data_IF_346925269613
#
_entry.id   IF_346925269613
#
_cell.length_a   1.000
_cell.length_b   1.000
_cell.length_c   1.000
_cell.angle_alpha   90.00
_cell.angle_beta   90.00
_cell.angle_gamma   90.00
#
_symmetry.space_group_name_H-M   'P 1'
#
loop_
_entity.id
_entity.type
_entity.pdbx_description
1 polymer ?
#
# COMPACT_ATOMS: atom_id res chain seq x y z
N UNK A 1 7.69 -0.18 -12.56
CA UNK A 1 7.31 -0.51 -11.54
C UNK A 1 6.12 -1.31 -12.17
N UNK A 2 5.69 -2.43 -11.85
CA UNK A 2 4.50 -3.56 -12.18
C UNK A 2 3.71 -3.65 -11.52
N UNK A 3 1.91 -3.77 -11.31
CA UNK A 3 1.14 -4.24 -10.57
C UNK A 3 1.50 -5.39 -10.73
N UNK A 4 1.12 -5.68 -9.17
CA UNK A 4 0.81 -7.00 -8.71
C UNK A 4 -0.54 -7.75 -9.03
N UNK A 5 -0.41 -8.11 -10.02
CA UNK A 5 -1.67 -9.14 -10.67
C UNK A 5 -2.70 -9.76 -9.24
N UNK A 6 -2.27 -10.48 -8.18
CA UNK A 6 -2.61 -10.97 -7.46
C UNK A 6 -3.09 -10.08 -6.14
N UNK A 7 -2.93 -8.97 -6.14
CA UNK A 7 -3.11 -7.95 -5.06
C UNK A 7 -4.50 -8.16 -4.57
N UNK A 8 -5.62 -8.42 -4.56
CA UNK A 8 -6.66 -8.09 -4.06
C UNK A 8 -7.44 -9.53 -3.77
N UNK A 9 -6.68 -10.46 -3.95
CA UNK A 9 -6.32 -11.84 -3.44
C UNK A 9 -5.94 -12.28 -1.83
N UNK A 10 -5.24 -11.69 -1.43
CA UNK A 10 -4.61 -11.45 -0.01
C UNK A 10 -5.21 -10.85 0.16
N UNK A 11 -5.39 -10.26 2.01
CA UNK A 11 -5.34 -10.18 3.08
C UNK A 11 -4.46 -8.72 3.21
N UNK A 12 -3.97 -8.07 4.36
CA UNK A 12 -2.89 -7.65 4.72
C UNK A 12 -2.04 -8.69 4.83
N UNK A 13 -2.22 -9.43 5.52
CA UNK A 13 -0.96 -10.40 6.00
C UNK A 13 -0.97 -11.63 5.20
N UNK A 14 -1.50 -11.97 4.30
CA UNK A 14 -1.08 -12.82 2.81
C UNK A 14 -0.25 -11.76 2.23
N UNK A 15 -0.53 -10.48 2.23
CA UNK A 15 0.30 -9.57 1.31
C UNK A 15 1.44 -9.39 1.96
N UNK A 16 1.82 -9.28 3.64
CA UNK A 16 3.30 -8.89 4.45
C UNK A 16 3.74 -10.33 4.24
N UNK A 17 2.80 -11.44 4.21
CA UNK A 17 4.40 -12.96 4.04
C UNK A 17 4.68 -13.06 2.99
N UNK A 18 3.74 -12.45 1.33
CA UNK A 18 4.54 -12.19 0.35
C UNK A 18 5.84 -11.39 0.35
N UNK A 19 5.78 -10.50 0.64
CA UNK A 19 6.71 -9.56 1.12
C UNK A 19 7.57 -9.85 1.56
N UNK A 20 7.65 -10.76 3.39
CA UNK A 20 8.56 -11.02 3.62
C UNK A 20 9.25 -12.53 3.07
N UNK A 21 8.57 -13.39 2.12
CA UNK A 21 9.10 -14.22 1.53
C UNK A 21 10.02 -14.24 0.02
N UNK A 22 10.00 -12.27 0.21
CA UNK A 22 10.40 -11.89 -1.14
C UNK A 22 9.70 -12.04 -2.86
N UNK A 23 8.70 -12.70 -2.66
CA UNK A 23 7.74 -13.21 -3.39
C UNK A 23 7.31 -11.42 -4.13
N UNK A 24 6.75 -10.68 -3.29
CA UNK A 24 6.78 -9.36 -4.00
C UNK A 24 7.22 -8.25 -2.91
N UNK A 25 7.57 -7.20 -3.89
CA UNK A 25 8.31 -6.29 -3.10
C UNK A 25 7.07 -5.00 -2.49
N UNK A 26 7.29 -4.31 -1.08
CA UNK A 26 6.82 -3.42 -0.65
C UNK A 26 6.44 -2.40 -1.58
N UNK A 27 6.88 -2.07 -2.31
CA UNK A 27 7.20 -0.92 -3.34
C UNK A 27 6.08 -1.39 -4.64
N UNK A 28 6.24 -2.32 -5.13
CA UNK A 28 5.11 -2.75 -6.00
C UNK A 28 4.01 -3.03 -5.76
N UNK A 29 3.72 -3.60 -4.51
CA UNK A 29 2.45 -3.07 -3.41
C UNK A 29 1.56 -1.91 -3.31
N UNK A 30 3.06 -1.39 -2.64
CA UNK A 30 2.71 0.32 -2.95
C UNK A 30 2.30 1.07 -4.25
N UNK A 31 3.02 1.03 -5.62
CA UNK A 31 2.76 0.66 -6.80
C UNK A 31 1.22 0.71 -7.41
N UNK A 32 1.23 -0.76 -6.86
CA UNK A 32 -0.10 -1.68 -7.15
C UNK A 32 -1.66 -0.81 -6.57
N UNK A 33 -1.30 -0.63 -5.43
CA UNK A 33 -2.59 0.08 -4.37
C UNK A 33 -2.57 1.40 -5.28
N UNK A 34 -1.69 2.28 -5.70
CA UNK A 34 -1.93 3.82 -6.00
C UNK A 34 -2.70 3.63 -7.49
N UNK A 35 -2.31 2.44 -8.40
CA UNK A 35 -2.86 2.39 -9.49
C UNK A 35 -4.45 1.97 -9.57
N UNK A 36 -4.96 0.87 -8.12
CA UNK A 36 -6.21 0.76 -8.56
C UNK A 36 -6.61 1.70 -7.57
N UNK A 37 -6.21 2.63 -6.41
CA UNK A 37 -6.97 3.65 -5.73
C UNK A 37 -7.35 4.77 -7.18
N UNK A 38 -6.26 5.14 -8.05
CA UNK A 38 -6.35 6.18 -8.89
C UNK A 38 -7.64 5.95 -10.07
N UNK A 39 -7.50 4.24 -10.24
CA UNK A 39 -8.43 4.12 -11.30
C UNK A 39 -10.24 3.93 -10.55
N UNK A 40 -10.13 3.91 -9.21
CA UNK A 40 -11.37 3.90 -8.47
C UNK A 40 -11.63 5.03 -7.51
N UNK A 41 -11.05 6.29 -7.78
CA UNK A 41 -11.06 7.55 -7.38
C UNK A 41 -12.10 7.95 -7.70
N UNK A 42 -12.37 8.28 -9.65
CA UNK A 42 -13.45 9.53 -9.82
C UNK A 42 -14.54 8.98 -10.14
N UNK A 43 -14.60 7.14 -9.16
CA UNK A 43 -16.47 6.89 -9.18
C UNK A 43 -16.90 6.93 -7.72
N UNK A 44 -15.55 6.82 -6.66
CA UNK A 44 -15.69 6.58 -5.25
C UNK A 44 -15.51 7.60 -4.63
N UNK A 45 -15.18 8.54 -5.49
CA UNK A 45 -14.61 10.23 -4.67
C UNK A 45 -14.40 9.74 -3.00
N UNK A 46 -13.32 8.58 -2.43
CA UNK A 46 -13.00 8.46 -1.39
C UNK A 46 -11.86 8.71 -0.62
N UNK A 47 -10.87 8.93 -1.72
CA UNK A 47 -9.66 9.60 -0.91
C UNK A 47 -9.57 11.37 -0.99
N UNK A 48 -9.60 11.65 0.39
CA UNK A 48 -9.57 13.22 0.54
C UNK A 48 -8.33 13.80 0.42
N UNK A 49 -7.20 13.09 0.73
CA UNK A 49 -6.08 13.10 0.94
C UNK A 49 -4.72 12.23 -0.02
N UNK A 50 -4.23 12.29 -1.11
CA UNK A 50 -2.95 11.63 -1.31
C UNK A 50 -1.48 11.77 0.01
N UNK A 51 -1.64 10.59 0.22
CA UNK A 51 0.02 10.25 1.27
C UNK A 51 1.05 9.71 0.33
N UNK A 52 1.09 10.12 -0.66
CA UNK A 52 2.30 9.08 -1.73
C UNK A 52 3.68 9.58 -1.24
N UNK A 53 3.87 11.14 -1.41
CA UNK A 53 5.34 10.87 -0.98
C UNK A 53 5.90 10.36 0.66
N UNK A 54 4.68 10.66 1.65
CA UNK A 54 5.13 10.21 3.02
C UNK A 54 5.23 8.69 2.90
N UNK A 55 4.33 7.83 1.92
CA UNK A 55 4.48 6.57 1.45
C UNK A 55 5.88 5.97 1.06
N UNK A 56 6.30 6.88 0.11
CA UNK A 56 7.54 6.79 -0.67
C UNK A 56 8.52 7.12 0.16
N UNK A 57 8.69 8.20 0.91
CA UNK A 57 9.52 8.22 2.31
C UNK A 57 9.76 7.06 3.47
N UNK A 58 8.46 6.25 4.03
CA UNK A 58 8.71 5.18 4.52
C UNK A 58 9.11 4.10 3.81
N UNK A 59 9.32 3.95 2.60
CA UNK A 59 9.84 2.74 1.96
C UNK A 59 11.62 3.41 1.70
N UNK A 60 12.18 4.69 1.37
CA UNK A 60 13.45 5.01 1.83
C UNK A 60 13.95 4.96 2.85
N UNK A 61 13.39 5.28 4.09
CA UNK A 61 13.77 4.99 5.40
C UNK A 61 14.19 3.62 5.84
N UNK A 62 13.20 2.70 5.34
CA UNK A 62 13.08 1.06 5.40
C UNK A 62 12.05 0.63 6.33
N UNK A 63 11.74 -0.38 6.16
CA UNK A 63 10.34 -0.84 7.21
C UNK A 63 10.43 -1.39 8.09
N UNK A 64 10.28 -1.56 9.17
CA UNK A 64 10.66 -2.28 10.87
C UNK A 64 10.23 -3.50 10.40
N UNK A 65 10.61 -4.78 10.97
CA UNK A 65 9.55 -6.29 10.55
C UNK A 65 8.60 -5.94 11.97
N UNK A 66 7.46 -6.27 11.24
CA UNK A 66 6.28 -6.29 11.88
C UNK A 66 5.24 -7.32 11.00
N UNK A 67 4.58 -7.88 11.86
CA UNK A 67 3.18 -8.24 11.08
C UNK A 67 2.48 -8.06 9.85
N UNK A 68 2.78 -6.61 9.58
CA UNK A 68 2.39 -6.15 8.38
C UNK A 68 3.38 -5.39 7.42
N UNK A 69 4.48 -5.44 7.77
CA UNK A 69 5.52 -4.85 7.36
C UNK A 69 5.59 -4.84 6.14
N UNK A 70 5.39 -3.91 5.25
CA UNK A 70 5.55 -3.54 3.83
C UNK A 70 4.25 -3.63 2.84
N UNK A 71 2.94 -3.92 3.72
CA UNK A 71 1.53 -3.53 3.43
C UNK A 71 0.67 -1.82 3.25
N UNK A 72 0.90 -1.54 2.21
CA UNK A 72 0.09 -0.30 2.01
C UNK A 72 -1.46 -0.33 2.99
N UNK A 73 -1.63 1.11 3.44
CA UNK A 73 -3.24 1.11 3.75
C UNK A 73 -3.23 2.45 3.43
N UNK A 74 -4.68 2.77 3.99
CA UNK A 74 -5.48 4.13 3.96
C UNK A 74 -5.83 4.17 5.17
N UNK A 75 -5.48 5.50 6.11
CA UNK A 75 -6.08 6.06 7.18
C UNK A 75 -7.08 7.10 6.80
N UNK A 76 -8.40 7.08 7.77
CA UNK A 76 -9.18 7.56 8.16
C UNK A 76 -8.89 9.02 8.44
N UNK A 77 -9.28 9.88 7.63
CA UNK A 77 -9.86 11.83 8.01
C UNK A 77 -10.25 11.69 8.77
N UNK A 78 -10.11 11.57 10.35
CA UNK A 78 -10.85 11.94 11.86
C UNK A 78 -9.84 12.28 13.01
N UNK A 79 -10.03 13.68 12.92
CA UNK A 79 -9.29 14.27 13.79
C UNK A 79 -7.65 13.60 14.23
N UNK A 80 -7.21 13.60 13.55
CA UNK A 80 -5.64 13.40 13.10
C UNK A 80 -4.75 14.76 13.26
N UNK A 81 -4.39 14.19 14.63
CA UNK A 81 -3.01 15.78 14.35
C UNK A 81 -2.13 15.68 13.63
#
# INVERSE_FOLDING_TARGET
MQEFAEYARHDALGLAALVARGEVSAAELLYTAQCRADRAQPRLNALVRRMDVEAAATLRAGIPPGPFAGVPYLLKDLMQA
#
